data_IF_020498784341
#
_entry.id   IF_020498784341
#
_cell.length_a   1.000
_cell.length_b   1.000
_cell.length_c   1.000
_cell.angle_alpha   90.00
_cell.angle_beta   90.00
_cell.angle_gamma   90.00
#
_symmetry.space_group_name_H-M   'P 1'
#
loop_
_entity.id
_entity.type
_entity.pdbx_description
1 polymer ?
#
# COMPACT_ATOMS: atom_id res chain seq x y z
N UNK A 1 21.47 26.93 30.43
CA UNK A 1 20.35 26.42 29.63
C UNK A 1 21.08 26.48 28.06
N UNK A 2 20.84 25.51 27.50
CA UNK A 2 21.79 26.05 26.25
C UNK A 2 19.77 25.64 25.81
N UNK A 3 19.27 26.53 24.68
CA UNK A 3 18.02 26.24 24.20
C UNK A 3 18.24 25.33 23.02
N UNK A 4 17.27 24.33 23.43
CA UNK A 4 17.67 23.22 21.97
C UNK A 4 16.40 23.31 21.27
N UNK A 5 16.86 23.61 19.72
CA UNK A 5 16.10 24.16 19.12
C UNK A 5 15.78 22.55 18.26
N UNK A 6 14.76 22.73 17.70
CA UNK A 6 13.67 21.23 17.55
C UNK A 6 14.64 20.91 15.80
N UNK A 7 15.04 19.85 15.48
CA UNK A 7 15.36 19.31 14.64
C UNK A 7 14.32 19.00 13.73
N UNK A 8 14.44 19.46 12.16
CA UNK A 8 13.71 19.55 11.06
C UNK A 8 14.28 19.09 10.05
N UNK A 9 13.56 18.38 9.13
CA UNK A 9 14.24 17.71 8.40
C UNK A 9 13.87 18.83 6.88
N UNK A 10 15.37 18.42 6.33
CA UNK A 10 15.64 19.48 5.18
C UNK A 10 14.36 19.52 3.77
N UNK A 11 13.67 17.97 3.73
CA UNK A 11 12.81 17.23 3.17
C UNK A 11 12.60 15.69 3.54
N UNK A 12 11.46 15.59 3.29
CA UNK A 12 11.40 13.92 3.60
C UNK A 12 11.32 12.95 2.22
N UNK A 13 11.85 12.00 2.08
CA UNK A 13 11.97 10.92 1.40
C UNK A 13 10.73 10.08 0.88
N UNK A 14 10.68 9.95 -0.65
CA UNK A 14 9.57 9.14 -1.24
C UNK A 14 9.16 8.05 0.05
N UNK A 15 7.66 7.74 0.13
CA UNK A 15 7.42 6.73 1.18
C UNK A 15 7.09 7.41 2.48
N UNK A 16 7.89 8.53 2.99
CA UNK A 16 7.90 9.28 4.01
C UNK A 16 7.38 10.21 3.82
N UNK A 17 7.06 11.16 3.25
CA UNK A 17 5.98 12.08 2.93
C UNK A 17 5.48 13.40 4.36
N UNK A 18 4.54 12.34 5.40
CA UNK A 18 4.54 12.69 6.93
C UNK A 18 5.04 12.95 7.89
N UNK A 19 4.72 14.35 8.27
CA UNK A 19 5.44 15.02 8.95
C UNK A 19 4.62 14.45 10.74
N UNK A 20 5.75 14.26 11.71
CA UNK A 20 5.24 14.17 12.71
C UNK A 20 5.98 15.00 13.93
N UNK A 21 5.56 15.85 14.70
CA UNK A 21 6.38 16.58 15.82
C UNK A 21 6.13 15.71 16.99
N UNK A 22 7.70 15.54 17.66
CA UNK A 22 7.77 14.56 19.05
C UNK A 22 7.18 15.11 20.04
N UNK A 23 6.58 14.64 20.70
CA UNK A 23 5.93 15.23 21.95
C UNK A 23 6.40 14.12 23.34
N UNK A 24 6.03 14.68 24.26
CA UNK A 24 6.38 13.90 25.51
C UNK A 24 6.08 12.91 26.02
N UNK A 25 6.94 12.18 25.95
CA UNK A 25 7.19 10.73 26.55
C UNK A 25 7.15 9.69 24.80
N UNK A 26 7.35 10.82 24.07
CA UNK A 26 7.65 9.63 22.83
C UNK A 26 9.18 8.90 22.66
N UNK A 27 9.18 8.15 21.85
CA UNK A 27 10.39 7.58 21.07
C UNK A 27 10.24 6.88 19.73
N UNK A 28 11.61 6.53 19.26
CA UNK A 28 11.63 6.11 17.69
C UNK A 28 10.94 4.90 18.12
N UNK A 29 11.04 4.18 18.41
CA UNK A 29 10.09 2.77 18.93
C UNK A 29 8.44 3.28 18.46
N UNK A 30 8.48 3.67 19.82
CA UNK A 30 6.74 4.06 19.68
C UNK A 30 6.05 5.12 18.62
N UNK A 31 6.97 5.68 17.95
CA UNK A 31 5.95 6.64 16.47
C UNK A 31 6.27 5.56 15.29
N UNK A 32 7.20 4.65 15.20
CA UNK A 32 7.46 3.66 14.08
C UNK A 32 6.31 2.83 14.65
N UNK A 33 5.98 2.00 15.59
CA UNK A 33 4.21 1.50 16.50
C UNK A 33 3.32 2.31 15.47
N UNK A 34 3.18 3.46 16.01
CA UNK A 34 2.18 4.34 15.64
C UNK A 34 1.68 4.54 13.98
N UNK A 35 2.95 4.47 13.24
CA UNK A 35 2.63 4.71 11.95
C UNK A 35 3.31 3.80 11.38
N UNK A 36 3.01 2.85 12.15
CA UNK A 36 3.12 0.95 11.31
C UNK A 36 4.06 0.85 10.60
N UNK A 37 5.16 1.26 11.00
CA UNK A 37 6.64 1.27 10.16
C UNK A 37 7.66 0.47 10.89
N UNK A 38 8.53 -0.21 10.31
CA UNK A 38 9.50 -0.70 10.99
C UNK A 38 10.68 0.39 11.65
N UNK A 39 11.08 0.41 13.02
CA UNK A 39 12.06 1.25 13.70
C UNK A 39 13.50 1.24 12.95
N UNK A 40 13.88 0.71 12.00
CA UNK A 40 15.01 0.55 11.12
C UNK A 40 14.89 1.53 10.13
N UNK A 41 13.59 1.46 9.63
CA UNK A 41 13.17 2.31 7.96
C UNK A 41 12.93 3.68 8.21
N UNK A 42 12.19 4.00 9.77
CA UNK A 42 12.12 5.56 10.78
C UNK A 42 13.16 6.00 10.92
N UNK A 43 14.46 5.11 11.93
CA UNK A 43 15.87 5.94 11.64
C UNK A 43 16.36 6.01 10.23
N UNK A 44 16.15 5.44 9.35
CA UNK A 44 16.92 5.66 7.86
C UNK A 44 16.65 6.91 7.25
N UNK A 45 15.44 6.86 7.60
CA UNK A 45 14.05 8.55 6.83
C UNK A 45 14.56 9.74 7.35
N UNK A 46 14.82 8.81 7.95
CA UNK A 46 15.37 10.76 9.17
C UNK A 46 17.06 10.74 9.93
N UNK A 47 17.85 11.20 8.91
CA UNK A 47 19.05 11.06 9.47
C UNK A 47 19.69 12.25 9.75
N UNK A 48 18.41 13.43 10.17
CA UNK A 48 18.95 14.30 10.84
C UNK A 48 18.86 14.58 12.04
N UNK A 49 18.78 13.12 12.04
CA UNK A 49 18.55 12.75 13.70
C UNK A 49 19.90 11.43 14.06
N UNK A 50 20.82 11.67 14.28
CA UNK A 50 21.67 11.41 14.35
C UNK A 50 21.54 10.66 15.42
N UNK A 51 21.15 10.40 16.67
CA UNK A 51 21.26 9.53 17.59
C UNK A 51 19.76 9.27 17.69
N UNK A 52 19.35 8.29 17.47
CA UNK A 52 18.13 7.31 17.40
C UNK A 52 17.34 7.40 18.87
N UNK A 53 18.23 7.17 19.60
CA UNK A 53 17.78 7.16 21.40
C UNK A 53 17.73 7.99 21.74
N UNK A 54 18.01 9.28 21.48
CA UNK A 54 18.00 10.74 21.49
C UNK A 54 17.09 11.44 20.71
N UNK A 55 15.79 11.58 21.41
CA UNK A 55 14.55 12.77 20.60
C UNK A 55 13.87 13.44 20.84
N UNK A 56 14.26 15.29 21.11
CA UNK A 56 13.33 15.91 21.88
C UNK A 56 12.33 16.77 21.31
N UNK A 57 11.40 16.65 22.53
CA UNK A 57 9.63 17.24 22.65
C UNK A 57 10.34 18.63 21.38
N UNK A 58 9.94 18.56 20.33
CA UNK A 58 9.32 19.39 19.33
C UNK A 58 10.19 19.06 17.78
N UNK A 59 11.34 17.95 17.96
CA UNK A 59 11.87 17.24 16.97
C UNK A 59 10.59 17.11 15.74
N UNK A 60 10.86 17.38 14.25
CA UNK A 60 10.31 16.83 13.70
C UNK A 60 10.61 15.49 12.97
N UNK A 61 10.01 14.66 12.74
CA UNK A 61 10.38 13.47 12.10
C UNK A 61 9.36 13.01 10.73
N UNK A 62 10.09 12.55 9.32
CA UNK A 62 9.32 12.02 8.64
C UNK A 62 8.91 10.79 8.61
N UNK A 63 7.49 10.86 8.68
CA UNK A 63 6.73 9.42 8.47
C UNK A 63 6.10 8.95 7.70
N UNK A 64 5.88 7.64 6.86
CA UNK A 64 4.94 7.48 5.89
C UNK A 64 3.65 8.19 6.58
N UNK A 65 2.90 8.59 4.82
CA UNK A 65 2.03 8.91 4.77
C UNK A 65 0.88 8.45 5.41
N UNK A 66 0.27 8.77 6.01
CA UNK A 66 -0.96 7.84 6.57
C UNK A 66 -2.14 8.20 5.66
N UNK A 67 -2.12 6.82 4.33
CA UNK A 67 -3.52 7.02 4.00
C UNK A 67 -4.99 7.31 4.45
N UNK A 68 -5.76 7.65 4.18
CA UNK A 68 -7.08 8.43 4.59
C UNK A 68 -7.97 7.11 4.65
N UNK A 69 -8.24 6.80 5.76
CA UNK A 69 -9.01 5.23 5.26
C UNK A 69 -10.27 5.28 5.55
N UNK A 70 -11.01 5.07 5.10
CA UNK A 70 -11.28 4.15 3.65
C UNK A 70 -11.04 5.08 2.56
N UNK A 71 -9.95 4.45 1.92
CA UNK A 71 -9.54 5.06 0.06
C UNK A 71 -10.03 4.14 -0.98
N UNK A 72 -10.65 4.97 -1.97
CA UNK A 72 -10.43 4.51 -2.93
C UNK A 72 -9.77 4.55 -4.18
N UNK A 73 -9.48 3.70 -5.08
CA UNK A 73 -9.14 4.49 -6.41
C UNK A 73 -9.65 3.17 -6.90
N UNK A 74 -9.45 4.39 -8.50
CA UNK A 74 -10.21 3.23 -10.00
C UNK A 74 -8.76 2.28 -9.99
N UNK A 75 -8.78 1.02 -10.60
CA UNK A 75 -7.59 0.27 -11.44
C UNK A 75 -8.02 0.30 -12.94
N UNK A 76 -7.06 1.29 -13.45
CA UNK A 76 -7.25 1.74 -15.30
C UNK A 76 -6.93 0.07 -16.27
N UNK A 77 -7.22 0.02 -16.80
CA UNK A 77 -6.74 -0.85 -18.29
C UNK A 77 -5.22 -0.65 -18.83
N UNK A 78 -4.38 -1.57 -18.67
CA UNK A 78 -3.20 -1.43 -19.48
C UNK A 78 -2.77 -2.01 -20.62
N UNK A 79 -2.07 -1.58 -21.47
CA UNK A 79 -1.99 -1.85 -23.18
C UNK A 79 -2.34 -3.36 -23.23
N UNK A 80 -3.09 -3.85 -24.20
CA UNK A 80 -3.83 -4.87 -24.50
C UNK A 80 -5.14 -5.44 -23.83
N UNK A 81 -5.65 -4.61 -22.64
CA UNK A 81 -6.81 -4.88 -22.29
C UNK A 81 -8.23 -5.01 -22.84
N UNK A 82 -9.48 -5.55 -23.28
CA UNK A 82 -10.33 -4.78 -23.68
C UNK A 82 -10.59 -3.74 -23.36
N UNK A 83 -11.59 -2.63 -23.83
CA UNK A 83 -11.91 -1.62 -23.53
C UNK A 83 -13.12 -2.00 -22.35
N UNK A 84 -13.69 -2.84 -22.05
CA UNK A 84 -14.22 -3.41 -20.91
C UNK A 84 -13.54 -3.60 -19.70
N UNK A 85 -12.97 -3.86 -19.33
CA UNK A 85 -11.58 -4.40 -18.79
C UNK A 85 -11.92 -3.04 -17.57
N UNK A 86 -12.45 -2.60 -16.28
CA UNK A 86 -12.42 -1.96 -15.39
C UNK A 86 -12.45 -2.66 -14.22
N UNK A 87 -11.46 -1.85 -13.39
CA UNK A 87 -11.63 -2.48 -11.63
C UNK A 87 -11.55 -1.48 -10.88
N UNK A 88 -11.80 -1.83 -9.28
CA UNK A 88 -11.65 -0.82 -8.60
C UNK A 88 -11.19 -1.24 -7.00
N UNK A 89 -10.17 -0.33 -6.41
CA UNK A 89 -9.64 -1.33 -4.78
C UNK A 89 -9.97 -0.56 -3.85
N UNK A 90 -10.53 -1.03 -2.64
CA UNK A 90 -10.71 -0.13 -1.39
C UNK A 90 -10.28 -0.74 -0.39
N UNK A 91 -8.83 0.20 0.07
CA UNK A 91 -8.14 0.06 1.20
C UNK A 91 -9.31 0.48 2.34
N UNK A 92 -9.03 -0.46 3.67
CA UNK A 92 -9.82 -0.18 4.60
C UNK A 92 -9.06 -1.12 6.04
N UNK A 93 -9.59 -0.62 6.71
CA UNK A 93 -9.32 -1.79 8.30
C UNK A 93 -9.89 -3.05 8.06
N UNK A 94 -9.00 -4.20 7.90
CA UNK A 94 -9.08 -5.29 8.48
C UNK A 94 -10.24 -5.55 9.90
N UNK A 95 -10.78 -6.47 9.86
CA UNK A 95 -11.52 -7.07 11.22
C UNK A 95 -10.02 -7.51 12.44
N UNK A 96 -8.76 -7.41 11.60
CA UNK A 96 -8.08 -8.29 12.84
C UNK A 96 -7.29 -6.92 12.99
N UNK A 97 -7.66 -6.00 12.57
CA UNK A 97 -6.74 -4.64 13.35
C UNK A 97 -5.47 -4.28 11.90
N UNK A 98 -5.34 -4.83 11.28
CA UNK A 98 -4.41 -4.44 10.07
C UNK A 98 -5.21 -3.83 9.06
N UNK A 99 -4.28 -3.65 7.83
CA UNK A 99 -5.43 -2.83 6.46
C UNK A 99 -5.47 -3.67 5.64
N UNK A 100 -6.55 -3.74 4.92
CA UNK A 100 -6.97 -4.71 3.73
C UNK A 100 -7.09 -4.03 2.36
N UNK A 101 -7.04 -4.81 1.46
CA UNK A 101 -7.63 -3.93 0.52
C UNK A 101 -8.01 -5.03 -0.77
N UNK A 102 -9.88 -4.65 -0.59
CA UNK A 102 -10.22 -5.61 -1.81
C UNK A 102 -10.82 -4.69 -3.16
N UNK A 103 -10.18 -6.10 -3.88
CA UNK A 103 -10.25 -5.15 -5.64
C UNK A 103 -12.03 -6.33 -5.86
N UNK A 104 -12.21 -5.30 -6.42
CA UNK A 104 -13.37 -5.94 -7.86
C UNK A 104 -13.15 -5.35 -9.09
N UNK A 105 -13.14 -6.00 -10.09
CA UNK A 105 -12.85 -5.44 -11.58
C UNK A 105 -13.99 -6.68 -12.04
N UNK A 106 -14.05 -6.00 -13.19
CA UNK A 106 -14.72 -6.57 -14.82
C UNK A 106 -13.14 -7.07 -15.74
N UNK A 107 -13.22 -8.81 -15.63
CA UNK A 107 -12.44 -8.68 -16.28
C UNK A 107 -12.52 -9.62 -17.85
N UNK A 108 -12.30 -9.90 -18.51
CA UNK A 108 -11.97 -11.35 -20.02
C UNK A 108 -11.87 -11.91 -19.44
N UNK A 109 -12.08 -13.63 -19.95
CA UNK A 109 -11.93 -14.99 -19.27
C UNK A 109 -10.50 -14.91 -19.49
N UNK A 110 -9.82 -15.86 -18.40
CA UNK A 110 -8.00 -15.59 -18.10
C UNK A 110 -7.11 -16.20 -19.26
N UNK A 111 -7.82 -17.11 -19.91
CA UNK A 111 -7.20 -17.65 -21.11
C UNK A 111 -7.24 -16.33 -22.38
N UNK A 112 -7.97 -15.27 -21.96
CA UNK A 112 -7.42 -14.35 -23.09
C UNK A 112 -6.41 -13.60 -23.89
N UNK A 113 -5.47 -13.93 -22.52
CA UNK A 113 -4.12 -13.49 -21.82
C UNK A 113 -3.34 -14.83 -22.73
N UNK A 114 -3.71 -15.86 -22.55
CA UNK A 114 -2.63 -17.01 -23.09
C UNK A 114 -2.82 -18.20 -21.88
N UNK A 115 -2.06 -18.70 -21.24
CA UNK A 115 -2.49 -20.34 -20.72
C UNK A 115 -2.62 -19.62 -19.08
N UNK A 116 -3.67 -19.07 -18.99
CA UNK A 116 -4.17 -18.53 -17.79
C UNK A 116 -5.52 -19.11 -16.88
N UNK A 117 -5.41 -19.45 -15.84
CA UNK A 117 -6.92 -20.10 -15.32
C UNK A 117 -7.60 -18.75 -14.14
N UNK A 118 -6.83 -18.10 -13.84
CA UNK A 118 -7.25 -17.41 -12.87
C UNK A 118 -6.95 -15.48 -13.19
N UNK A 119 -7.21 -14.96 -11.54
CA UNK A 119 -6.35 -13.67 -11.78
C UNK A 119 -5.61 -13.30 -10.20
N UNK A 120 -4.59 -12.69 -10.53
CA UNK A 120 -4.33 -12.04 -9.13
C UNK A 120 -4.43 -10.62 -8.53
N UNK A 121 -4.59 -10.05 -7.74
CA UNK A 121 -4.32 -8.78 -7.13
C UNK A 121 -2.94 -8.33 -6.21
N UNK A 122 -2.51 -7.63 -6.32
CA UNK A 122 -1.30 -7.52 -5.85
C UNK A 122 -1.38 -6.35 -5.58
N UNK A 123 -1.14 -5.72 -4.01
CA UNK A 123 -0.30 -4.67 -3.54
C UNK A 123 1.02 -4.68 -3.55
N UNK A 124 1.60 -3.34 -4.07
CA UNK A 124 3.36 -3.66 -4.48
C UNK A 124 3.77 -3.05 -3.65
N UNK A 125 5.09 -3.16 -2.56
CA UNK A 125 6.10 -2.30 -1.74
C UNK A 125 7.53 -2.34 -2.33
N UNK A 126 7.93 -1.35 -2.36
CA UNK A 126 9.02 -1.21 -2.98
C UNK A 126 10.32 -1.83 -1.99
N UNK A 127 10.37 -2.12 -0.93
CA UNK A 127 11.50 -2.46 0.08
C UNK A 127 10.69 -4.01 0.78
N UNK A 128 9.70 -4.37 0.51
CA UNK A 128 8.91 -5.92 0.99
C UNK A 128 8.42 -6.72 0.32
N UNK A 129 8.57 -6.21 -1.16
CA UNK A 129 7.62 -7.04 -1.92
C UNK A 129 6.38 -7.01 -2.18
N UNK A 130 5.50 -7.89 -3.04
CA UNK A 130 4.11 -7.86 -2.89
C UNK A 130 3.50 -8.63 -2.10
N UNK A 131 1.75 -8.26 -1.52
CA UNK A 131 0.82 -8.83 -0.98
C UNK A 131 -0.36 -8.91 -1.57
N UNK A 132 -0.45 -10.49 -2.46
CA UNK A 132 -1.18 -10.39 -3.20
C UNK A 132 -2.18 -11.63 -2.67
N UNK A 133 -3.49 -11.72 -3.65
CA UNK A 133 -3.99 -12.61 -3.63
C UNK A 133 -5.05 -13.49 -4.55
N UNK A 134 -5.57 -14.36 -4.97
CA UNK A 134 -6.21 -14.57 -6.05
C UNK A 134 -7.66 -14.05 -6.60
N UNK A 135 -8.05 -13.75 -7.21
CA UNK A 135 -9.25 -13.01 -7.17
C UNK A 135 -10.83 -14.60 -7.43
N UNK A 136 -11.81 -14.55 -6.99
CA UNK A 136 -12.76 -15.41 -7.62
C UNK A 136 -13.64 -14.79 -8.58
N UNK A 137 -14.49 -15.43 -9.30
CA UNK A 137 -15.16 -14.77 -10.01
C UNK A 137 -16.99 -15.00 -9.28
N UNK A 138 -17.83 -13.82 -9.40
CA UNK A 138 -18.79 -14.27 -9.21
C UNK A 138 -19.74 -15.05 -10.12
N UNK A 139 -20.70 -15.86 -9.52
CA UNK A 139 -21.35 -16.68 -10.50
C UNK A 139 -22.26 -16.08 -11.87
N UNK A 140 -22.49 -14.93 -11.75
CA UNK A 140 -22.78 -14.04 -13.12
C UNK A 140 -21.98 -13.96 -14.56
N UNK A 141 -23.13 -14.13 -15.22
CA UNK A 141 -22.28 -14.53 -16.79
C UNK A 141 -22.56 -12.72 -17.56
N UNK A 142 -21.26 -12.30 -17.64
CA UNK A 142 -19.98 -12.07 -17.18
C UNK A 142 -19.55 -11.91 -16.13
N UNK A 143 -18.96 -12.78 -15.43
CA UNK A 143 -18.69 -12.63 -13.89
C UNK A 143 -17.57 -11.54 -13.60
N UNK A 144 -17.92 -10.80 -11.97
CA UNK A 144 -17.56 -9.92 -11.41
C UNK A 144 -16.51 -10.97 -10.60
N UNK A 145 -14.93 -10.16 -10.61
CA UNK A 145 -13.71 -10.78 -10.03
C UNK A 145 -13.42 -10.32 -8.70
N UNK A 146 -13.32 -10.76 -7.70
CA UNK A 146 -13.17 -9.94 -6.38
C UNK A 146 -12.71 -10.87 -5.49
N UNK A 147 -11.82 -10.06 -4.76
CA UNK A 147 -10.53 -10.87 -3.59
C UNK A 147 -10.36 -9.42 -2.89
N UNK A 148 -9.83 -9.93 -1.61
CA UNK A 148 -9.26 -8.95 -0.17
C UNK A 148 -8.06 -9.71 0.08
N UNK A 149 -7.22 -8.91 0.37
CA UNK A 149 -6.01 -8.40 0.29
C UNK A 149 -5.56 -8.60 1.70
N UNK A 150 -5.16 -9.01 2.72
CA UNK A 150 -4.97 -8.84 4.08
C UNK A 150 -3.14 -8.38 4.28
N UNK A 151 -3.24 -7.52 4.64
CA UNK A 151 -1.46 -6.92 5.23
C UNK A 151 -1.28 -7.60 6.32
N UNK A 152 -0.50 -7.90 6.66
CA UNK A 152 0.44 -7.66 8.37
C UNK A 152 0.35 -6.57 9.39
N UNK A 153 0.07 -6.65 10.38
CA UNK A 153 -0.14 -5.18 11.12
C UNK A 153 0.46 -4.62 10.94
N UNK A 154 2.19 -4.99 10.79
CA UNK A 154 3.54 -4.30 10.60
C UNK A 154 3.44 -3.57 9.18
N UNK A 155 2.85 -3.66 8.23
CA UNK A 155 2.53 -3.17 7.09
C UNK A 155 1.71 -2.36 6.68
N UNK A 156 1.74 -1.21 6.64
CA UNK A 156 0.87 0.21 6.33
C UNK A 156 0.94 0.62 5.17
N UNK A 157 -0.33 0.68 4.52
CA UNK A 157 -0.37 1.24 3.23
C UNK A 157 -0.04 2.92 3.13
N UNK A 158 0.53 2.91 2.18
CA UNK A 158 1.07 4.36 1.99
C UNK A 158 0.48 4.71 0.87
N UNK A 159 0.22 6.24 0.63
CA UNK A 159 0.08 7.08 -1.09
C UNK A 159 1.11 6.52 -1.64
N UNK A 160 1.16 5.97 -3.18
CA UNK A 160 1.64 5.61 -4.24
C UNK A 160 2.21 4.40 -4.29
N UNK A 161 1.13 3.48 -3.02
CA UNK A 161 1.44 2.59 -3.28
C UNK A 161 0.84 1.37 -4.66
N UNK A 162 1.03 1.14 -5.70
CA UNK A 162 0.67 0.36 -6.53
C UNK A 162 -0.21 -1.05 -6.56
N UNK A 163 -1.05 -0.70 -6.97
CA UNK A 163 -2.44 -2.46 -6.90
C UNK A 163 -2.82 -2.62 -8.32
N UNK A 164 -2.14 -3.95 -8.49
CA UNK A 164 -2.10 -4.20 -10.03
C UNK A 164 -3.23 -5.51 -10.02
N UNK A 165 -3.29 -6.04 -10.78
CA UNK A 165 -4.08 -7.45 -11.40
C UNK A 165 -3.59 -7.55 -12.95
N UNK A 166 -2.99 -9.20 -12.40
CA UNK A 166 -2.50 -10.45 -13.17
C UNK A 166 -3.14 -11.23 -13.51
N UNK A 167 -3.16 -11.93 -14.68
CA UNK A 167 -3.75 -12.75 -15.45
C UNK A 167 -2.73 -14.35 -14.52
N UNK A 168 -3.17 -15.53 -13.99
CA UNK A 168 -2.49 -16.52 -12.90
C UNK A 168 -2.61 -17.08 -13.58
N UNK A 169 -1.43 -18.48 -14.01
CA UNK A 169 -1.47 -19.71 -14.01
C UNK A 169 -1.47 -20.66 -12.95
N UNK A 170 -2.48 -21.31 -12.36
CA UNK A 170 -2.89 -21.81 -11.40
C UNK A 170 -2.17 -23.24 -10.87
N UNK A 171 -1.71 -23.64 -12.17
CA UNK A 171 -0.51 -25.04 -12.09
C UNK A 171 0.80 -24.24 -11.72
N UNK A 172 1.58 -23.58 -12.28
CA UNK A 172 2.66 -22.88 -12.33
C UNK A 172 3.00 -22.25 -11.42
N UNK A 173 2.29 -21.17 -10.69
CA UNK A 173 2.56 -20.02 -10.25
C UNK A 173 2.68 -18.87 -10.53
N UNK A 174 2.31 -19.01 -12.23
CA UNK A 174 3.55 -17.84 -12.84
C UNK A 174 2.29 -16.87 -13.36
N UNK A 175 2.54 -15.91 -13.15
CA UNK A 175 1.85 -14.28 -13.11
C UNK A 175 1.70 -14.21 -14.88
N UNK A 176 1.25 -13.42 -15.16
CA UNK A 176 1.23 -12.83 -16.70
C UNK A 176 1.37 -11.30 -16.71
N UNK A 177 0.95 -10.83 -18.05
CA UNK A 177 1.00 -9.22 -17.81
C UNK A 177 -0.03 -8.48 -16.95
N UNK A 178 0.42 -7.19 -16.53
CA UNK A 178 -0.71 -6.66 -15.47
C UNK A 178 -1.62 -5.86 -16.78
N UNK A 179 -2.64 -6.31 -16.27
CA UNK A 179 -4.13 -6.09 -17.28
C UNK A 179 -4.42 -4.96 -16.53
N UNK A 180 -4.82 -4.61 -15.31
CA UNK A 180 -5.14 -3.40 -14.20
C UNK A 180 -4.28 -3.32 -13.31
N UNK A 181 -4.33 -1.28 -13.96
CA UNK A 181 -3.19 -0.96 -12.48
C UNK A 181 -3.73 0.45 -11.79
N UNK A 182 -3.90 0.88 -10.76
CA UNK A 182 -3.78 1.79 -9.87
C UNK A 182 -2.99 1.86 -8.65
N UNK A 183 -2.41 3.08 -8.15
CA UNK A 183 -2.19 3.83 -7.29
C UNK A 183 -2.73 4.69 -5.99
N UNK A 184 -2.63 4.19 -4.86
CA UNK A 184 -3.32 4.90 -3.67
C UNK A 184 -3.07 6.55 -3.27
N UNK A 185 -2.56 6.90 -4.34
CA UNK A 185 -2.30 8.61 -4.56
C UNK A 185 -3.54 9.43 -5.17
N UNK A 186 -4.21 8.72 -5.43
CA UNK A 186 -5.56 9.09 -6.03
C UNK A 186 -6.72 8.76 -5.18
N UNK A 187 -6.93 8.78 -3.91
CA UNK A 187 -7.69 8.19 -2.99
C UNK A 187 -9.16 9.48 -3.33
N UNK A 188 -10.11 8.95 -3.61
CA UNK A 188 -11.19 9.08 -3.95
C UNK A 188 -12.31 9.16 -2.89
N UNK A 189 -13.49 9.62 -3.00
CA UNK A 189 -14.41 9.09 -2.36
C UNK A 189 -15.05 8.14 -3.73
N UNK A 190 -15.25 6.29 -3.14
CA UNK A 190 -16.09 5.38 -3.80
C UNK A 190 -17.56 6.08 -4.13
#
# INVERSE_FOLDING_TARGET
MAAIFPRVPASCPPGFLGHYTVRPGDTMFRIAQLFRTRLEALVVNNPHITDPNIIYIGDVLCVPAMLPIPCCVLLSPQVNAPFSTLGTALANFGPRGGQTVSVMATLPPPSFFGNYQGYVATALFEDIGGFGNQLFPSPEDPPTWATRIELPTVVSLSPGVPIIVEPFNTQTGVSGPVVLRGSLESCGTC
#
